data_IF_843534020135
#
_entry.id   IF_843534020135
#
_cell.length_a   1.000
_cell.length_b   1.000
_cell.length_c   1.000
_cell.angle_alpha   90.00
_cell.angle_beta   90.00
_cell.angle_gamma   90.00
#
_symmetry.space_group_name_H-M   'P 1'
#
loop_
_entity.id
_entity.type
_entity.pdbx_description
1 polymer ?
#
# COMPACT_ATOMS: atom_id res chain seq x y z
N UNK A 1 -16.31 8.45 -4.07
CA UNK A 1 -15.85 7.63 -4.81
C UNK A 1 -14.69 7.10 -4.84
N UNK A 2 -13.73 6.94 -3.72
CA UNK A 2 -13.34 5.61 -3.49
C UNK A 2 -13.74 5.00 -2.06
N UNK A 3 -14.79 5.71 -1.22
CA UNK A 3 -15.38 5.35 0.01
C UNK A 3 -16.24 4.36 -0.18
N UNK A 4 -16.87 4.54 -1.02
CA UNK A 4 -17.65 3.74 -1.80
C UNK A 4 -17.36 1.96 -2.37
N UNK A 5 -15.91 2.64 -3.17
CA UNK A 5 -15.61 1.42 -3.99
C UNK A 5 -15.22 0.42 -2.84
N UNK A 6 -14.11 0.77 -1.57
CA UNK A 6 -13.71 0.22 -0.74
C UNK A 6 -15.12 -0.70 0.25
N UNK A 7 -15.83 0.35 0.51
CA UNK A 7 -17.46 -0.85 0.78
C UNK A 7 -18.06 -1.58 0.20
N UNK A 8 -17.89 -1.45 -1.34
CA UNK A 8 -18.51 -2.41 -2.10
C UNK A 8 -17.47 -3.87 -2.30
N UNK A 9 -15.94 -3.21 -2.02
CA UNK A 9 -14.78 -4.77 -1.92
C UNK A 9 -15.51 -5.48 -0.67
N UNK A 10 -16.30 -5.20 0.42
CA UNK A 10 -16.67 -5.91 1.50
C UNK A 10 -15.90 -5.35 2.74
N UNK A 11 -15.52 -4.21 2.73
CA UNK A 11 -15.25 -3.57 4.02
C UNK A 11 -16.23 -2.64 4.93
N UNK A 12 -16.20 -2.69 6.06
CA UNK A 12 -16.87 -2.37 7.03
C UNK A 12 -16.62 -1.09 7.02
N UNK A 13 -17.63 0.37 7.51
CA UNK A 13 -17.68 1.49 6.96
C UNK A 13 -16.34 2.25 7.27
N UNK A 14 -16.24 2.31 9.25
CA UNK A 14 -14.99 2.23 9.86
C UNK A 14 -13.64 2.28 9.07
N UNK A 15 -13.47 1.33 8.63
CA UNK A 15 -12.10 0.55 7.95
C UNK A 15 -12.31 1.26 6.45
N UNK A 16 -13.35 1.80 5.60
CA UNK A 16 -13.47 2.27 4.50
C UNK A 16 -12.70 3.61 4.88
N UNK A 17 -13.36 4.03 6.03
CA UNK A 17 -12.82 5.67 6.15
C UNK A 17 -11.02 6.14 6.61
N UNK A 18 -10.56 4.75 7.13
CA UNK A 18 -9.16 4.68 7.21
C UNK A 18 -8.62 5.03 6.21
N UNK A 19 -9.03 3.66 5.28
CA UNK A 19 -8.25 3.54 3.94
C UNK A 19 -8.38 5.09 3.22
N UNK A 20 -9.35 5.69 3.38
CA UNK A 20 -9.27 6.72 2.24
C UNK A 20 -8.46 7.85 2.75
N UNK A 21 -8.50 7.88 4.26
CA UNK A 21 -7.60 8.91 4.64
C UNK A 21 -5.96 8.67 4.08
N UNK A 22 -5.70 7.70 4.14
CA UNK A 22 -4.42 7.14 3.90
C UNK A 22 -4.15 7.76 2.02
N UNK A 23 -5.30 7.65 1.50
CA UNK A 23 -5.04 8.45 -0.09
C UNK A 23 -5.12 9.66 -0.20
N UNK A 24 -6.15 10.31 0.83
CA UNK A 24 -6.15 11.44 0.89
C UNK A 24 -4.75 12.10 0.91
N UNK A 25 -3.40 11.41 2.60
CA UNK A 25 -2.91 11.92 3.30
C UNK A 25 -1.34 11.78 1.68
N UNK A 26 -1.80 10.71 0.85
CA UNK A 26 -0.73 10.24 0.30
C UNK A 26 -0.91 11.51 -0.56
N UNK A 27 -2.30 11.60 -1.33
CA UNK A 27 -2.17 12.97 -2.17
C UNK A 27 -1.63 14.29 -2.12
N UNK A 28 -1.28 14.54 -0.71
CA UNK A 28 -1.37 16.08 -0.04
C UNK A 28 -0.03 15.56 -0.26
N UNK A 29 0.83 14.50 -0.17
CA UNK A 29 2.53 14.52 -0.56
C UNK A 29 2.82 14.04 1.40
N UNK A 30 2.27 13.66 2.19
CA UNK A 30 2.28 13.56 3.12
C UNK A 30 3.27 12.11 3.57
N UNK A 31 2.39 11.27 2.84
CA UNK A 31 3.07 9.85 2.77
C UNK A 31 4.34 9.36 2.02
N UNK A 32 5.50 9.62 1.80
CA UNK A 32 6.22 9.33 0.72
C UNK A 32 7.85 9.13 1.42
N UNK A 33 8.21 9.64 2.94
CA UNK A 33 9.67 9.62 2.86
C UNK A 33 9.59 8.09 3.02
N UNK A 34 11.63 8.24 2.67
CA UNK A 34 12.40 7.08 1.98
C UNK A 34 13.11 6.96 3.05
N UNK A 35 13.60 5.59 3.89
CA UNK A 35 14.42 5.67 4.66
C UNK A 35 15.66 4.11 4.65
N UNK A 36 16.41 4.19 4.66
CA UNK A 36 17.71 3.04 4.89
C UNK A 36 17.19 1.67 6.09
N UNK A 37 16.05 2.07 6.68
CA UNK A 37 15.82 1.30 7.92
C UNK A 37 15.94 -0.40 7.32
N UNK A 38 15.28 -0.79 6.67
CA UNK A 38 15.10 -1.85 5.65
C UNK A 38 17.01 -2.53 6.01
N UNK A 39 17.41 -1.64 5.24
CA UNK A 39 18.61 -2.53 4.94
C UNK A 39 19.59 -2.03 6.55
N UNK A 40 19.34 -1.24 7.35
CA UNK A 40 20.26 -1.27 8.73
C UNK A 40 19.85 -2.01 9.23
N UNK A 41 18.32 -2.92 9.72
CA UNK A 41 17.91 -3.04 10.43
C UNK A 41 17.75 -4.55 10.17
N UNK A 42 17.89 -5.06 9.21
CA UNK A 42 18.06 -6.18 8.51
C UNK A 42 19.19 -6.81 7.73
N UNK A 43 20.13 -5.56 7.73
CA UNK A 43 21.28 -6.28 6.32
C UNK A 43 21.24 -6.69 5.35
N UNK A 44 19.77 -6.62 4.62
CA UNK A 44 18.46 -6.84 3.51
C UNK A 44 18.48 -5.75 2.68
N UNK A 45 18.85 -5.41 1.34
CA UNK A 45 18.42 -4.44 0.34
C UNK A 45 17.09 -4.73 0.67
N UNK A 46 16.14 -3.26 0.24
CA UNK A 46 14.52 -3.26 0.27
C UNK A 46 14.02 -3.68 -1.26
N UNK A 47 13.12 -4.40 -1.33
CA UNK A 47 12.70 -4.92 -2.50
C UNK A 47 11.66 -3.97 -3.23
N UNK A 48 12.22 -3.27 -4.33
CA UNK A 48 11.04 -3.09 -5.38
C UNK A 48 9.49 -2.92 -5.27
N UNK A 49 8.68 -2.43 -5.44
CA UNK A 49 7.48 -2.65 -5.62
C UNK A 49 7.59 -3.78 -7.47
N UNK A 50 8.49 -3.43 -8.00
CA UNK A 50 8.66 -4.24 -9.71
C UNK A 50 8.75 -5.66 -9.30
N UNK A 51 10.25 -5.59 -8.65
CA UNK A 51 10.39 -7.08 -7.91
C UNK A 51 9.49 -7.50 -7.17
N UNK A 52 8.41 -7.21 -6.42
CA UNK A 52 7.41 -7.67 -5.75
C UNK A 52 6.32 -8.07 -6.90
N UNK A 53 5.88 -7.58 -7.62
CA UNK A 53 5.04 -8.01 -8.76
C UNK A 53 5.37 -8.82 -9.67
N UNK A 54 6.65 -9.16 -9.98
CA UNK A 54 7.60 -9.79 -11.01
C UNK A 54 7.43 -11.34 -10.23
N UNK A 55 7.75 -11.59 -8.98
CA UNK A 55 7.97 -12.63 -8.10
C UNK A 55 6.20 -13.22 -7.56
N UNK A 56 5.18 -12.61 -8.00
CA UNK A 56 3.98 -12.72 -7.41
C UNK A 56 2.86 -12.98 -8.47
N UNK A 57 3.46 -12.89 -9.74
CA UNK A 57 2.46 -12.73 -10.64
C UNK A 57 1.44 -13.44 -10.77
N UNK A 58 1.52 -14.96 -10.86
CA UNK A 58 0.56 -16.27 -10.54
C UNK A 58 -0.33 -15.93 -9.82
N UNK A 59 0.23 -15.67 -8.33
CA UNK A 59 -0.87 -15.52 -7.58
C UNK A 59 -1.87 -13.82 -7.62
N UNK A 60 -1.47 -12.92 -8.43
CA UNK A 60 -2.23 -11.58 -9.02
C UNK A 60 -2.43 -11.69 -10.09
N UNK A 61 -2.79 -12.62 -11.45
CA UNK A 61 -3.64 -12.66 -12.22
C UNK A 61 -4.80 -13.28 -12.35
N UNK A 62 -5.40 -14.11 -11.69
CA UNK A 62 -6.48 -14.31 -11.49
C UNK A 62 -7.10 -15.82 -11.68
#
# INVERSE_FOLDING_TARGET
ALTEGVKAAGLPEDFARIIVSFDVNTRAGRIGEVTDAVEKLSGRKPRTLKQFLEANKTALLG
#
